data_IF_243854076636
#
_entry.id   IF_243854076636
#
_cell.length_a   1.000
_cell.length_b   1.000
_cell.length_c   1.000
_cell.angle_alpha   90.00
_cell.angle_beta   90.00
_cell.angle_gamma   90.00
#
_symmetry.space_group_name_H-M   'P 1'
#
loop_
_entity.id
_entity.type
_entity.pdbx_description
1 polymer ?
#
# COMPACT_ATOMS: atom_id res chain seq x y z
N UNK A 1 -13.70 -14.10 -40.54
CA UNK A 1 -14.44 -13.58 -39.65
C UNK A 1 -13.18 -13.06 -38.52
N UNK A 2 -12.82 -11.95 -38.19
CA UNK A 2 -11.87 -11.20 -37.03
C UNK A 2 -12.49 -11.82 -35.26
N UNK A 3 -11.94 -12.89 -34.63
CA UNK A 3 -12.54 -13.37 -33.77
C UNK A 3 -11.67 -12.23 -32.75
N UNK A 4 -12.67 -11.32 -32.23
CA UNK A 4 -13.04 -9.99 -31.00
C UNK A 4 -12.69 -10.87 -30.04
N UNK A 5 -11.42 -11.21 -29.87
CA UNK A 5 -11.10 -11.27 -28.14
C UNK A 5 -11.48 -10.20 -27.24
N UNK A 6 -12.34 -10.33 -26.63
CA UNK A 6 -12.88 -9.63 -25.33
C UNK A 6 -11.52 -8.89 -24.53
N UNK A 7 -11.36 -7.74 -24.56
CA UNK A 7 -10.40 -7.06 -23.82
C UNK A 7 -10.22 -7.65 -22.35
N UNK A 8 -8.89 -7.57 -21.73
CA UNK A 8 -8.89 -8.28 -20.28
C UNK A 8 -9.05 -7.02 -19.82
N UNK A 9 -8.62 -5.77 -19.77
CA UNK A 9 -9.02 -4.86 -18.99
C UNK A 9 -9.90 -3.47 -19.12
N UNK A 10 -10.59 -2.75 -18.83
CA UNK A 10 -11.23 -1.08 -18.65
C UNK A 10 -10.41 -0.45 -18.01
N UNK A 11 -9.84 0.49 -18.46
CA UNK A 11 -9.25 1.80 -17.83
C UNK A 11 -9.59 2.88 -17.92
N UNK A 12 -10.07 3.63 -16.83
CA UNK A 12 -10.52 5.30 -17.26
C UNK A 12 -9.23 6.10 -17.68
N UNK A 13 -10.05 6.30 -18.87
CA UNK A 13 -8.68 7.25 -19.43
C UNK A 13 -9.35 8.52 -19.39
N UNK A 14 -8.31 9.97 -19.54
CA UNK A 14 -8.67 11.08 -19.89
C UNK A 14 -8.25 11.57 -21.37
N UNK A 15 -8.67 12.46 -22.15
CA UNK A 15 -8.65 12.55 -23.64
C UNK A 15 -7.61 13.73 -23.31
N UNK A 16 -6.18 13.76 -23.79
CA UNK A 16 -5.13 15.08 -23.60
C UNK A 16 -5.30 15.47 -25.17
N UNK A 17 -4.77 16.71 -25.11
CA UNK A 17 -4.83 17.35 -26.03
C UNK A 17 -6.03 17.57 -27.42
N UNK A 18 -7.32 18.35 -26.70
CA UNK A 18 -8.26 18.14 -27.78
C UNK A 18 -8.01 19.16 -28.90
N UNK A 19 -6.56 20.08 -28.51
CA UNK A 19 -6.77 21.13 -29.96
C UNK A 19 -6.38 20.48 -31.26
N UNK A 20 -5.55 18.85 -31.18
CA UNK A 20 -4.86 18.29 -32.52
C UNK A 20 -5.57 17.77 -33.20
N UNK A 21 -5.83 17.23 -34.69
CA UNK A 21 -7.02 16.24 -35.04
C UNK A 21 -6.67 14.89 -34.61
N UNK A 22 -5.70 14.32 -33.86
CA UNK A 22 -5.49 13.13 -33.11
C UNK A 22 -5.00 13.33 -31.37
N UNK A 23 -6.12 13.44 -30.84
CA UNK A 23 -6.17 13.73 -29.38
C UNK A 23 -5.98 12.35 -28.69
N UNK A 24 -5.12 11.65 -28.00
CA UNK A 24 -4.62 10.51 -27.55
C UNK A 24 -5.10 9.89 -26.12
N UNK A 25 -5.35 9.48 -25.77
CA UNK A 25 -5.91 8.66 -24.47
C UNK A 25 -4.73 8.67 -23.21
N UNK A 26 -5.16 8.77 -22.20
CA UNK A 26 -4.22 8.68 -21.53
C UNK A 26 -4.71 8.34 -19.89
N UNK A 27 -4.35 7.17 -19.25
CA UNK A 27 -4.66 6.29 -18.11
C UNK A 27 -4.93 7.67 -16.98
N UNK A 28 -6.45 7.88 -16.15
CA UNK A 28 -6.31 8.92 -15.64
C UNK A 28 -5.89 8.60 -13.92
N UNK A 29 -5.11 9.44 -13.41
CA UNK A 29 -4.43 9.54 -12.29
C UNK A 29 -5.05 10.13 -11.22
N UNK A 30 -5.55 9.28 -10.15
CA UNK A 30 -6.27 10.29 -8.72
C UNK A 30 -5.38 10.15 -7.65
N UNK A 31 -5.87 10.66 -6.95
CA UNK A 31 -5.09 11.21 -5.67
C UNK A 31 -6.03 11.31 -4.70
N UNK A 32 -5.91 10.94 -2.98
CA UNK A 32 -6.51 10.51 -2.20
C UNK A 32 -6.23 10.65 -1.38
N UNK A 33 -6.00 10.86 -0.13
CA UNK A 33 -5.43 11.29 1.17
C UNK A 33 -5.57 10.48 2.09
N UNK A 34 -5.08 10.18 3.38
CA UNK A 34 -5.94 9.42 4.26
C UNK A 34 -4.81 8.75 5.56
N UNK A 35 -4.86 8.06 6.39
CA UNK A 35 -4.15 7.55 7.49
C UNK A 35 -4.12 5.65 7.03
N UNK A 36 -3.20 5.66 7.17
CA UNK A 36 -2.93 3.96 7.05
C UNK A 36 -3.46 3.66 8.38
N UNK A 37 -3.93 2.59 7.33
CA UNK A 37 -4.98 1.63 8.78
C UNK A 37 -4.08 -0.57 8.62
N UNK A 38 -4.10 -0.43 7.44
CA UNK A 38 -3.00 -1.40 7.20
C UNK A 38 -2.29 -1.57 5.92
N UNK A 39 -1.27 -2.32 6.08
CA UNK A 39 -0.41 -2.35 5.16
C UNK A 39 0.42 -3.69 4.81
N UNK A 40 1.42 -4.31 3.65
CA UNK A 40 1.47 -4.83 3.41
C UNK A 40 2.73 -4.57 2.14
N UNK A 41 3.78 -3.91 2.68
CA UNK A 41 4.29 -2.99 1.79
C UNK A 41 6.20 -3.67 2.04
N UNK A 42 7.05 -3.46 0.38
CA UNK A 42 8.50 -3.64 0.62
C UNK A 42 9.17 -3.35 2.03
N UNK A 43 10.18 -3.80 2.33
CA UNK A 43 10.56 -4.92 1.83
C UNK A 43 10.05 -6.01 2.11
N UNK A 44 10.03 -7.33 1.73
CA UNK A 44 9.63 -8.88 1.76
C UNK A 44 10.27 -9.13 3.16
N UNK A 45 9.81 -9.28 4.34
CA UNK A 45 11.00 -10.03 5.54
C UNK A 45 11.19 -11.25 5.69
N UNK A 46 12.16 -11.97 5.42
CA UNK A 46 12.97 -13.06 5.64
C UNK A 46 11.81 -14.43 5.45
N UNK A 47 11.14 -14.57 4.46
CA UNK A 47 9.68 -15.18 3.89
C UNK A 47 10.31 -16.19 3.18
N UNK A 48 10.90 -17.73 2.80
CA UNK A 48 11.06 -18.44 1.74
C UNK A 48 9.94 -17.96 0.36
N UNK A 49 10.38 -16.93 -0.36
CA UNK A 49 9.25 -16.61 -1.54
C UNK A 49 9.48 -17.76 -2.84
N UNK A 50 9.00 -18.80 -3.09
CA UNK A 50 8.76 -19.52 -4.17
C UNK A 50 8.48 -18.61 -5.24
N UNK A 51 9.02 -19.28 -6.49
CA UNK A 51 8.84 -18.64 -7.71
C UNK A 51 7.24 -18.73 -8.32
N UNK A 52 6.22 -20.11 -7.98
CA UNK A 52 5.34 -20.00 -7.92
C UNK A 52 4.19 -18.82 -7.48
N UNK A 53 4.71 -18.30 -6.32
CA UNK A 53 4.00 -17.04 -5.74
C UNK A 53 4.44 -16.25 -6.35
N UNK A 54 5.00 -16.02 -7.28
CA UNK A 54 5.28 -14.34 -7.79
C UNK A 54 4.13 -13.84 -8.45
N UNK A 55 2.94 -14.83 -9.31
CA UNK A 55 1.63 -14.14 -9.56
C UNK A 55 0.71 -13.70 -8.62
N UNK A 56 1.04 -13.65 -7.44
CA UNK A 56 0.56 -13.37 -6.44
C UNK A 56 0.66 -12.26 -5.08
N UNK A 57 2.07 -11.98 -5.49
CA UNK A 57 2.54 -11.16 -4.75
C UNK A 57 2.13 -9.74 -4.82
N UNK A 58 1.82 -8.59 -3.84
CA UNK A 58 1.58 -7.62 -4.24
C UNK A 58 2.06 -6.30 -3.46
N UNK A 59 2.04 -5.17 -3.11
CA UNK A 59 2.47 -3.80 -2.71
C UNK A 59 0.70 -2.97 -2.17
N UNK A 60 0.69 -3.48 -1.34
CA UNK A 60 -1.18 -3.05 -0.67
C UNK A 60 -1.34 -2.41 0.35
N UNK A 61 -2.13 -1.29 0.57
CA UNK A 61 -2.38 -0.34 1.68
C UNK A 61 -3.83 -0.16 1.59
N UNK A 62 -4.13 -0.30 3.02
CA UNK A 62 -5.98 0.97 3.10
C UNK A 62 -5.21 2.13 3.98
N UNK A 63 -6.25 2.38 3.75
CA UNK A 63 -6.36 4.33 4.12
C UNK A 63 -7.68 4.33 4.63
N UNK A 64 -8.00 5.46 5.89
CA UNK A 64 -9.11 5.98 6.08
C UNK A 64 -8.84 7.46 6.34
N UNK A 65 -10.40 7.93 6.51
CA UNK A 65 -10.58 9.67 6.70
C UNK A 65 -10.88 9.41 8.28
N UNK A 66 -11.37 8.51 8.81
CA UNK A 66 -11.53 8.61 10.25
C UNK A 66 -12.75 9.01 10.64
N UNK A 67 -13.73 8.84 9.60
CA UNK A 67 -15.11 9.49 9.78
C UNK A 67 -15.39 10.72 9.15
N UNK A 68 -14.28 11.18 8.60
CA UNK A 68 -14.62 12.77 7.92
C UNK A 68 -14.70 12.72 6.53
N UNK A 69 -15.62 14.11 6.49
CA UNK A 69 -16.90 13.74 4.88
C UNK A 69 -16.24 13.84 3.77
N UNK A 70 -14.85 13.85 3.57
CA UNK A 70 -14.54 14.18 2.71
C UNK A 70 -14.11 12.39 2.15
N UNK A 71 -14.14 11.15 2.85
CA UNK A 71 -13.60 10.17 2.44
C UNK A 71 -15.25 9.53 2.21
N UNK A 72 -16.09 10.09 2.57
CA UNK A 72 -17.66 9.25 2.26
C UNK A 72 -17.99 9.37 0.92
N UNK A 73 -17.63 11.05 0.73
CA UNK A 73 -17.62 11.82 -0.77
C UNK A 73 -16.60 10.92 -1.74
N UNK A 74 -15.25 10.56 -1.47
CA UNK A 74 -14.29 9.95 -1.81
C UNK A 74 -15.60 8.20 -2.63
N UNK A 75 -15.94 7.41 -1.57
CA UNK A 75 -16.69 6.77 -1.45
C UNK A 75 -17.53 6.68 -2.60
N UNK A 76 -18.45 7.69 -2.48
CA UNK A 76 -19.82 7.62 -3.00
C UNK A 76 -18.95 7.93 -4.93
N UNK A 77 -18.02 8.35 -5.36
CA UNK A 77 -17.21 9.23 -6.49
C UNK A 77 -17.14 7.48 -6.83
N UNK A 78 -16.48 6.72 -6.31
CA UNK A 78 -16.04 5.43 -6.26
C UNK A 78 -17.44 4.64 -7.30
N UNK A 79 -18.53 4.34 -6.18
CA UNK A 79 -19.49 3.71 -6.98
C UNK A 79 -20.25 4.45 -8.05
N UNK A 80 -19.72 5.95 -8.45
CA UNK A 80 -20.82 6.39 -9.67
C UNK A 80 -19.27 5.93 -10.78
N UNK A 81 -18.08 5.72 -10.66
CA UNK A 81 -17.87 4.75 -11.04
C UNK A 81 -17.53 3.43 -11.46
N UNK A 82 -17.77 2.91 -10.56
CA UNK A 82 -18.43 1.41 -10.24
C UNK A 82 -20.06 1.35 -11.51
N UNK A 83 -20.99 2.10 -10.92
CA UNK A 83 -21.67 2.36 -11.63
C UNK A 83 -22.01 2.68 -13.58
N UNK A 84 -20.59 3.77 -13.91
CA UNK A 84 -19.48 3.51 -15.35
C UNK A 84 -19.26 2.34 -15.90
N UNK A 85 -18.38 1.84 -15.31
CA UNK A 85 -17.91 0.38 -15.53
C UNK A 85 -19.28 -0.60 -16.06
N UNK A 86 -20.25 -1.13 -14.41
CA UNK A 86 -21.54 -1.78 -14.95
C UNK A 86 -22.53 -1.57 -16.18
N UNK A 87 -22.37 -0.10 -16.56
CA UNK A 87 -23.13 0.35 -17.72
C UNK A 87 -22.64 -0.25 -19.25
N UNK A 88 -21.06 0.30 -19.12
CA UNK A 88 -20.56 0.08 -19.95
C UNK A 88 -20.16 -1.48 -20.64
N UNK A 89 -19.83 -2.53 -19.34
CA UNK A 89 -19.96 -3.52 -19.91
C UNK A 89 -21.17 -4.58 -19.94
N UNK A 90 -22.89 -3.56 -19.87
CA UNK A 90 -23.50 -3.98 -20.66
C UNK A 90 -24.52 -5.64 -19.76
N UNK A 91 -23.66 -6.67 -20.07
CA UNK A 91 -24.10 -7.99 -20.72
C UNK A 91 -23.30 -9.09 -19.53
N UNK A 92 -21.86 -8.18 -19.34
CA UNK A 92 -20.60 -9.02 -18.16
C UNK A 92 -21.46 -9.04 -16.84
N UNK A 93 -21.28 -10.16 -15.97
CA UNK A 93 -21.59 -9.44 -14.53
C UNK A 93 -20.28 -8.84 -13.89
N UNK A 94 -20.72 -7.91 -13.47
CA UNK A 94 -19.16 -7.32 -12.24
C UNK A 94 -19.24 -7.44 -11.31
N UNK A 95 -18.77 -7.61 -10.25
CA UNK A 95 -18.88 -8.18 -8.98
C UNK A 95 -19.30 -6.69 -8.40
N UNK A 96 -19.96 -6.66 -7.64
CA UNK A 96 -20.86 -5.46 -6.50
C UNK A 96 -19.27 -4.86 -6.06
N UNK A 97 -18.68 -3.43 -5.92
CA UNK A 97 -17.99 -2.62 -5.87
C UNK A 97 -18.63 -2.13 -3.83
N UNK A 98 -17.58 -2.50 -3.04
CA UNK A 98 -18.16 -1.97 -1.88
C UNK A 98 -16.45 -1.40 -1.28
N UNK A 99 -16.66 0.01 -0.39
CA UNK A 99 -15.86 0.19 -0.21
C UNK A 99 -15.14 -0.37 1.25
N UNK A 100 -14.08 -0.46 1.58
CA UNK A 100 -13.12 -1.22 2.59
C UNK A 100 -13.79 -1.27 4.47
N UNK A 101 -14.44 -2.01 5.26
CA UNK A 101 -14.72 -1.87 6.13
C UNK A 101 -13.55 -2.93 7.77
N UNK A 102 -12.74 -3.19 6.56
CA UNK A 102 -11.84 -3.93 7.88
C UNK A 102 -11.49 -3.48 8.75
N UNK A 103 -11.73 -1.81 9.24
CA UNK A 103 -11.54 -0.83 9.80
C UNK A 103 -12.34 -0.26 10.44
N UNK A 104 -12.23 0.68 11.70
CA UNK A 104 -13.55 1.08 12.38
C UNK A 104 -14.24 2.45 11.81
N UNK A 105 -13.76 2.86 10.88
CA UNK A 105 -14.10 3.52 9.66
C UNK A 105 -14.20 2.89 8.18
N UNK A 106 -14.68 3.35 7.25
CA UNK A 106 -14.87 3.52 6.08
C UNK A 106 -13.42 3.04 5.40
N UNK A 107 -13.17 3.09 4.41
CA UNK A 107 -11.41 2.78 3.68
C UNK A 107 -11.41 2.53 2.66
N UNK A 108 -10.24 2.90 2.00
CA UNK A 108 -10.10 2.42 0.43
C UNK A 108 -8.47 1.69 0.45
N UNK A 109 -8.95 0.54 -0.16
CA UNK A 109 -7.55 -0.10 -0.35
C UNK A 109 -7.38 -0.09 -1.69
N UNK A 110 -5.61 -0.14 -2.08
CA UNK A 110 -5.31 -0.09 -3.01
C UNK A 110 -4.10 -1.07 -3.33
N UNK A 111 -4.14 -1.41 -4.39
CA UNK A 111 -2.64 -2.65 -4.62
C UNK A 111 -1.82 -2.75 -5.99
N UNK A 112 -0.90 -3.24 -5.89
CA UNK A 112 -0.31 -3.42 -7.18
C UNK A 112 0.43 -4.39 -7.60
N UNK A 113 0.77 -5.41 -8.51
CA UNK A 113 1.60 -6.84 -8.15
C UNK A 113 2.70 -6.18 -8.23
N UNK A 114 4.12 -7.07 -7.90
CA UNK A 114 5.11 -6.44 -7.70
C UNK A 114 5.37 -7.25 -9.45
N UNK A 115 4.90 -8.25 -10.11
CA UNK A 115 5.22 -8.49 -11.65
C UNK A 115 4.18 -8.67 -12.80
N UNK A 116 4.02 -9.04 -13.90
CA UNK A 116 3.52 -9.43 -14.87
C UNK A 116 3.94 -10.76 -14.98
N UNK A 117 3.63 -11.66 -15.33
CA UNK A 117 3.21 -12.86 -15.19
C UNK A 117 2.83 -13.79 -16.73
N UNK A 118 3.37 -14.74 -17.57
CA UNK A 118 3.10 -15.90 -18.39
C UNK A 118 3.03 -15.12 -19.92
N UNK A 119 2.02 -15.27 -20.50
CA UNK A 119 1.89 -14.91 -21.67
C UNK A 119 1.91 -12.85 -21.25
N UNK A 120 1.14 -12.07 -20.38
CA UNK A 120 1.64 -11.03 -20.55
C UNK A 120 2.74 -10.39 -20.49
N UNK A 121 3.74 -11.21 -20.01
CA UNK A 121 5.66 -11.03 -19.65
C UNK A 121 5.80 -10.68 -20.86
N UNK A 122 5.27 -11.63 -21.83
CA UNK A 122 6.36 -12.09 -22.85
C UNK A 122 6.39 -10.63 -23.57
N UNK A 123 7.68 -10.37 -24.30
CA UNK A 123 8.16 -9.20 -24.67
C UNK A 123 8.24 -7.80 -23.97
N UNK A 124 7.95 -7.95 -23.07
CA UNK A 124 7.81 -7.09 -21.84
C UNK A 124 8.85 -6.57 -21.24
N UNK A 125 9.68 -5.71 -21.34
CA UNK A 125 10.88 -4.84 -20.54
C UNK A 125 10.93 -5.13 -19.01
N UNK A 126 11.69 -5.22 -18.49
CA UNK A 126 12.13 -5.69 -17.26
C UNK A 126 12.69 -4.09 -16.87
N UNK A 127 11.58 -3.59 -15.73
CA UNK A 127 13.15 -2.07 -15.14
C UNK A 127 13.36 -2.95 -13.93
N UNK A 128 13.84 -1.85 -13.10
CA UNK A 128 14.64 -2.08 -11.87
C UNK A 128 13.76 -1.83 -10.63
N UNK A 129 13.45 -2.18 -8.98
CA UNK A 129 12.87 -1.63 -8.24
C UNK A 129 13.71 -0.39 -7.75
N UNK A 130 12.95 0.48 -7.48
CA UNK A 130 13.09 1.35 -6.49
C UNK A 130 14.01 1.21 -5.37
N UNK A 131 14.92 2.00 -4.71
CA UNK A 131 15.80 1.63 -3.80
C UNK A 131 15.28 0.85 -2.60
N UNK A 132 15.68 0.29 -2.07
CA UNK A 132 14.59 -0.48 -0.99
C UNK A 132 13.63 -1.08 -0.72
N UNK A 133 12.83 -0.89 -1.91
CA UNK A 133 11.78 -2.22 -2.35
C UNK A 133 12.25 -3.71 -2.16
N UNK A 134 13.42 -3.62 -2.34
CA UNK A 134 14.06 -5.20 -2.78
C UNK A 134 16.39 -5.35 -1.91
N UNK A 135 15.75 -4.69 -0.77
CA UNK A 135 17.21 -4.38 -0.20
C UNK A 135 18.04 -6.03 -0.28
N UNK A 136 17.41 -7.14 0.20
CA UNK A 136 17.89 -8.69 -0.23
C UNK A 136 17.82 -9.12 -1.19
N UNK A 137 17.33 -8.63 -2.69
CA UNK A 137 16.92 -9.26 -3.68
C UNK A 137 16.73 -10.48 -3.63
N UNK A 138 15.36 -10.49 -2.85
CA UNK A 138 14.42 -11.61 -3.16
C UNK A 138 13.43 -11.08 -4.33
N UNK A 139 13.00 -9.97 -4.55
CA UNK A 139 12.63 -9.89 -5.74
C UNK A 139 12.89 -9.82 -7.01
N UNK A 140 13.63 -9.64 -7.05
CA UNK A 140 15.03 -9.84 -8.05
C UNK A 140 15.27 -11.39 -8.37
N UNK A 141 15.52 -11.89 -7.38
CA UNK A 141 15.50 -13.28 -7.63
C UNK A 141 14.46 -14.23 -8.51
N UNK A 142 13.37 -13.30 -8.15
CA UNK A 142 11.81 -14.42 -8.88
C UNK A 142 11.63 -14.12 -10.47
N UNK A 143 12.65 -12.61 -11.01
CA UNK A 143 13.03 -12.48 -12.37
C UNK A 143 13.17 -13.67 -13.56
N UNK A 144 12.91 -13.42 -14.69
CA UNK A 144 12.86 -14.56 -15.50
C UNK A 144 11.91 -15.81 -15.66
N UNK A 145 11.95 -16.56 -16.65
CA UNK A 145 11.10 -17.52 -16.50
C UNK A 145 9.76 -17.54 -16.83
N UNK A 146 9.33 -15.89 -17.30
CA UNK A 146 7.97 -15.52 -18.10
C UNK A 146 7.62 -14.54 -16.95
N UNK A 147 8.37 -14.07 -15.68
CA UNK A 147 7.98 -13.36 -14.81
C UNK A 147 8.86 -11.64 -14.94
N UNK A 148 8.27 -10.57 -15.40
CA UNK A 148 8.46 -9.48 -15.09
C UNK A 148 8.12 -8.00 -14.25
N UNK A 149 8.87 -7.70 -14.23
CA UNK A 149 8.77 -5.93 -13.46
C UNK A 149 8.55 -5.11 -14.28
N UNK A 150 7.42 -4.49 -14.66
CA UNK A 150 7.56 -3.16 -15.77
C UNK A 150 6.89 -2.14 -14.78
N UNK A 151 6.71 -0.91 -15.30
CA UNK A 151 6.24 0.07 -14.90
C UNK A 151 5.14 0.17 -14.56
N UNK A 152 3.83 -0.64 -15.06
CA UNK A 152 2.62 -1.12 -14.39
C UNK A 152 2.54 -1.76 -13.07
N UNK A 153 3.69 -2.45 -12.91
CA UNK A 153 3.85 -2.96 -11.14
C UNK A 153 4.45 -1.95 -10.37
N UNK A 154 5.30 -1.18 -11.01
CA UNK A 154 6.02 0.10 -9.77
C UNK A 154 5.09 0.53 -9.38
N UNK A 155 5.48 0.75 -7.92
CA UNK A 155 5.10 2.04 -6.46
C UNK A 155 5.92 2.88 -6.56
N UNK A 156 5.54 4.22 -6.36
CA UNK A 156 6.87 5.16 -6.00
C UNK A 156 6.32 5.87 -4.64
N UNK A 157 7.58 5.15 -3.97
CA UNK A 157 7.51 5.58 -2.48
C UNK A 157 8.47 7.02 -2.14
N UNK A 158 7.30 7.95 -1.70
CA UNK A 158 7.82 9.37 -1.62
C UNK A 158 7.41 9.53 -0.45
N UNK A 159 8.53 10.85 0.36
CA UNK A 159 8.04 11.61 1.27
C UNK A 159 7.39 13.22 1.11
N UNK A 160 6.56 13.76 1.09
CA UNK A 160 6.68 15.29 0.89
C UNK A 160 7.05 16.25 2.59
N UNK A 161 8.16 17.52 1.89
CA UNK A 161 8.50 18.14 3.18
C UNK A 161 7.99 19.20 2.80
N UNK A 162 7.30 20.24 3.52
CA UNK A 162 7.12 21.62 3.42
C UNK A 162 8.32 22.55 3.72
N UNK A 163 9.05 23.32 3.03
CA UNK A 163 10.00 23.82 3.21
C UNK A 163 9.74 25.75 3.53
N UNK A 164 8.50 25.49 3.92
CA UNK A 164 8.58 26.63 4.89
C UNK A 164 7.88 28.29 3.32
N UNK A 165 7.58 28.06 2.25
CA UNK A 165 7.96 28.93 1.37
C UNK A 165 6.58 28.43 0.17
N UNK A 166 5.61 27.83 1.17
CA UNK A 166 4.36 27.01 0.20
C UNK A 166 4.65 26.24 -0.93
N UNK A 167 6.21 25.56 -0.70
CA UNK A 167 6.00 24.63 -1.40
C UNK A 167 6.72 23.25 -1.20
N UNK A 168 5.77 22.31 -1.35
CA UNK A 168 6.02 20.82 -1.69
C UNK A 168 7.42 20.24 -1.95
N UNK A 169 8.38 19.79 -1.51
CA UNK A 169 9.53 18.83 -1.71
C UNK A 169 8.94 17.53 -1.51
N UNK A 170 9.24 16.65 -3.07
CA UNK A 170 9.36 15.19 -2.44
C UNK A 170 10.43 14.51 -2.94
N UNK A 171 10.87 13.44 -2.26
CA UNK A 171 12.21 13.00 -2.59
C UNK A 171 11.46 11.41 -2.59
N UNK A 172 12.74 10.55 -2.76
CA UNK A 172 12.32 9.43 -2.67
C UNK A 172 12.62 8.50 -1.15
N UNK A 173 11.70 7.87 -0.82
CA UNK A 173 11.35 7.02 0.90
C UNK A 173 11.33 5.57 0.88
N UNK A 174 12.13 4.83 1.21
CA UNK A 174 12.35 3.42 1.96
C UNK A 174 10.87 2.93 2.20
N UNK A 175 10.01 2.05 1.52
CA UNK A 175 8.50 1.82 1.59
C UNK A 175 8.70 0.93 2.90
N UNK A 176 10.17 0.36 3.67
CA UNK A 176 10.49 0.36 5.10
C UNK A 176 9.58 1.39 6.01
N UNK A 177 9.48 2.66 5.79
CA UNK A 177 9.67 4.01 6.60
C UNK A 177 7.87 4.27 6.61
N UNK A 178 7.33 3.97 5.86
CA UNK A 178 5.54 3.81 6.41
C UNK A 178 5.23 2.72 7.10
N UNK A 179 4.25 3.61 8.49
CA UNK A 179 3.40 2.69 9.18
C UNK A 179 2.04 2.95 9.65
N UNK A 180 1.81 2.09 10.05
CA UNK A 180 0.20 2.36 10.39
C UNK A 180 0.08 3.50 11.45
N UNK A 181 -0.96 4.79 11.07
CA UNK A 181 -1.33 5.77 11.62
C UNK A 181 -0.67 7.11 10.91
N UNK A 182 0.51 6.19 9.52
CA UNK A 182 1.17 7.64 9.32
C UNK A 182 -0.23 8.43 8.08
N UNK A 183 0.04 9.88 8.12
CA UNK A 183 -0.79 10.76 7.18
C UNK A 183 0.02 10.24 5.54
N UNK A 184 -1.00 9.87 4.41
CA UNK A 184 -0.19 9.58 3.06
C UNK A 184 -0.54 10.09 2.41
N UNK A 185 -0.74 10.72 1.03
CA UNK A 185 -1.32 10.28 0.04
C UNK A 185 -0.89 9.36 -0.94
N UNK A 186 -1.97 8.87 -1.23
CA UNK A 186 -2.17 7.74 -2.77
C UNK A 186 -2.11 8.14 -4.33
N UNK A 187 -1.40 7.70 -5.37
CA UNK A 187 -2.07 7.80 -6.22
C UNK A 187 -2.26 6.53 -6.72
N UNK A 188 -3.68 6.43 -7.36
CA UNK A 188 -3.89 5.36 -8.29
C UNK A 188 -4.40 5.85 -9.13
N UNK A 189 -4.43 4.39 -10.13
CA UNK A 189 -5.60 4.40 -11.13
C UNK A 189 -6.92 3.21 -10.88
N UNK A 190 -7.78 3.16 -11.65
CA UNK A 190 -9.26 2.28 -11.69
C UNK A 190 -9.72 1.62 -12.88
N UNK A 191 -9.42 0.47 -13.01
CA UNK A 191 -9.54 -0.49 -14.00
C UNK A 191 -11.04 -1.37 -13.75
N UNK A 192 -11.63 -2.01 -14.70
CA UNK A 192 -12.28 -3.12 -14.56
C UNK A 192 -11.54 -4.28 -14.80
N UNK A 193 -11.34 -5.38 -14.15
CA UNK A 193 -10.40 -6.70 -14.74
C UNK A 193 -10.86 -7.80 -14.86
N UNK A 194 -11.21 -8.79 -15.84
CA UNK A 194 -11.81 -9.60 -16.49
C UNK A 194 -11.45 -10.94 -15.49
N UNK A 195 -11.82 -11.62 -14.42
CA UNK A 195 -11.81 -12.34 -13.81
C UNK A 195 -11.59 -13.75 -14.20
N UNK A 196 -11.07 -15.04 -14.07
CA UNK A 196 -10.88 -16.39 -14.96
C UNK A 196 -12.09 -16.69 -14.95
N UNK A 197 -12.93 -16.99 -14.23
CA UNK A 197 -14.41 -17.25 -14.27
C UNK A 197 -15.31 -16.29 -15.26
N UNK A 198 -14.78 -15.17 -16.08
CA UNK A 198 -15.22 -14.84 -16.95
C UNK A 198 -16.44 -13.25 -16.40
N UNK A 199 -16.70 -12.83 -15.15
CA UNK A 199 -17.06 -11.96 -15.02
C UNK A 199 -15.86 -10.36 -14.24
N UNK A 200 -15.89 -9.26 -14.43
CA UNK A 200 -15.14 -8.37 -14.26
C UNK A 200 -15.52 -7.70 -12.74
N UNK A 201 -14.00 -7.39 -12.42
CA UNK A 201 -14.08 -6.61 -10.91
C UNK A 201 -13.25 -6.03 -10.91
N UNK A 202 -13.88 -4.56 -10.40
CA UNK A 202 -13.07 -3.18 -10.10
C UNK A 202 -11.74 -3.17 -9.23
N UNK A 203 -11.05 -2.89 -9.53
CA UNK A 203 -9.60 -2.48 -9.08
C UNK A 203 -9.23 -1.59 -9.17
N UNK A 204 -8.46 -0.92 -7.93
CA UNK A 204 -7.90 0.43 -7.36
C UNK A 204 -6.28 -0.48 -7.29
N UNK A 205 -5.61 0.44 -8.54
CA UNK A 205 -4.51 0.18 -8.76
C UNK A 205 -3.46 1.17 -8.50
N UNK A 206 -2.65 0.93 -7.05
CA UNK A 206 -1.41 1.88 -6.15
C UNK A 206 -0.12 2.08 -7.13
N UNK A 207 -0.25 3.46 -7.35
CA UNK A 207 1.26 3.81 -8.30
C UNK A 207 2.12 4.78 -7.46
N UNK A 208 1.72 5.46 -6.35
CA UNK A 208 2.59 6.16 -5.53
C UNK A 208 1.57 6.21 -4.37
N UNK A 209 2.76 6.01 -3.30
CA UNK A 209 2.27 6.50 -1.54
C UNK A 209 3.42 7.46 -1.39
N UNK A 210 2.92 8.53 -0.86
CA UNK A 210 3.57 9.90 -0.53
C UNK A 210 3.02 10.02 0.83
N UNK A 211 4.49 9.83 1.78
CA UNK A 211 4.26 10.33 3.17
C UNK A 211 4.22 11.62 3.37
N UNK A 212 3.27 12.32 4.39
CA UNK A 212 2.77 13.79 4.86
C UNK A 212 2.84 14.31 5.83
N UNK A 213 2.53 12.98 6.72
CA UNK A 213 3.22 12.83 8.14
C UNK A 213 3.06 12.06 9.12
N UNK A 214 4.22 12.47 9.97
CA UNK A 214 4.77 10.16 10.40
C UNK A 214 4.70 10.50 12.10
N UNK A 215 3.95 11.93 12.38
CA UNK A 215 4.01 12.33 13.99
C UNK A 215 3.51 11.37 14.70
N UNK A 216 2.12 10.67 14.46
CA UNK A 216 1.32 10.26 14.79
C UNK A 216 2.19 8.83 15.34
N UNK A 217 2.27 8.27 14.27
CA UNK A 217 3.18 7.13 14.37
C UNK A 217 4.52 6.72 15.15
N UNK A 218 5.29 7.66 14.83
CA UNK A 218 6.86 8.05 15.86
C UNK A 218 6.36 8.02 17.36
N UNK A 219 5.42 9.15 18.02
CA UNK A 219 4.99 9.11 19.20
C UNK A 219 4.04 8.17 19.35
N UNK A 220 3.43 6.94 18.85
CA UNK A 220 3.20 5.87 19.34
C UNK A 220 4.25 4.65 19.05
N UNK A 221 5.64 4.67 18.45
CA UNK A 221 6.86 4.12 18.52
C UNK A 221 7.88 4.21 19.54
N UNK A 222 8.28 5.93 20.13
CA UNK A 222 8.44 6.10 21.63
C UNK A 222 7.86 5.40 22.43
N UNK A 223 6.43 5.67 22.39
CA UNK A 223 5.63 4.95 24.08
C UNK A 223 5.97 3.89 23.85
N UNK A 224 5.28 3.10 22.43
CA UNK A 224 5.60 1.28 22.67
C UNK A 224 7.20 1.15 23.10
N UNK A 225 8.36 1.78 23.12
CA UNK A 225 9.66 1.51 23.51
C UNK A 225 9.05 1.96 25.23
N UNK A 226 8.93 2.87 25.18
CA UNK A 226 9.20 3.33 26.48
C UNK A 226 8.30 2.00 27.61
N UNK A 227 7.39 1.36 27.43
CA UNK A 227 6.39 0.33 27.65
C UNK A 227 7.14 -0.61 28.20
N UNK A 228 8.18 -1.30 26.92
CA UNK A 228 8.69 -2.42 26.57
C UNK A 228 10.06 -2.33 27.93
N UNK A 229 10.31 -0.85 27.31
CA UNK A 229 11.92 -0.87 28.69
C UNK A 229 11.13 -0.45 30.46
N UNK A 230 10.19 -0.01 30.65
CA UNK A 230 9.77 0.13 32.01
C UNK A 230 9.14 -2.23 31.92
N UNK A 231 8.68 -2.76 31.51
CA UNK A 231 8.44 -3.93 31.77
C UNK A 231 9.50 -4.99 31.54
N UNK A 232 10.95 -4.17 31.27
CA UNK A 232 11.93 -4.94 31.23
C UNK A 232 12.80 -4.59 32.65
N UNK A 233 12.40 -3.04 33.29
CA UNK A 233 12.33 -2.84 34.44
C UNK A 233 11.63 -3.54 35.70
N UNK A 234 10.82 -3.59 35.19
CA UNK A 234 9.95 -4.44 36.00
C UNK A 234 10.13 -6.03 36.75
N UNK A 235 10.69 -6.39 35.26
CA UNK A 235 11.18 -7.63 35.22
C UNK A 235 12.79 -7.87 36.04
N UNK A 236 13.55 -7.02 35.50
CA UNK A 236 14.18 -6.64 36.23
C UNK A 236 14.04 -6.40 38.28
N UNK A 237 13.16 -5.91 38.50
CA UNK A 237 12.82 -5.93 40.50
C UNK A 237 12.17 -6.99 40.76
N UNK A 238 11.83 -7.84 39.64
CA UNK A 238 11.46 -9.18 40.44
C UNK A 238 12.43 -10.25 41.19
N UNK A 239 13.80 -10.55 40.44
CA UNK A 239 14.76 -10.97 40.93
C UNK A 239 15.62 -10.18 42.27
N UNK A 240 14.78 -9.74 43.32
CA UNK A 240 15.23 -10.14 44.49
C UNK A 240 15.04 -11.27 45.06
N UNK A 241 16.82 -11.79 45.24
CA UNK A 241 17.29 -12.96 45.90
C UNK A 241 16.49 -12.75 47.46
N UNK A 242 16.42 -13.49 47.82
CA UNK A 242 15.54 -13.75 49.56
C UNK A 242 16.81 -14.09 49.92
N UNK A 243 17.45 -12.74 50.95
CA UNK A 243 18.37 -13.44 51.93
C UNK A 243 17.92 -13.32 53.29
N UNK A 244 17.61 -14.50 53.72
CA UNK A 244 16.75 -15.12 54.85
C UNK A 244 17.34 -14.44 56.37
N UNK A 245 16.42 -14.08 57.72
CA UNK A 245 17.01 -14.02 58.86
C UNK A 245 17.39 -14.41 59.78
N UNK A 246 18.97 -13.65 59.93
CA UNK A 246 19.46 -14.49 61.24
C UNK A 246 20.92 -13.95 61.59
N UNK A 247 21.13 -12.97 62.50
CA UNK A 247 22.08 -12.78 63.20
C UNK A 247 22.30 -11.51 63.90
N UNK A 248 21.57 -11.39 65.23
CA UNK A 248 21.94 -10.50 66.55
C UNK A 248 22.41 -9.48 66.67
N UNK A 249 21.54 -8.58 67.26
CA UNK A 249 21.88 -7.19 68.49
C UNK A 249 23.17 -6.49 68.15
N UNK A 250 23.46 -5.35 68.76
CA UNK A 250 24.01 -4.85 69.17
C UNK A 250 23.97 -3.36 69.21
N UNK A 251 23.10 -3.04 70.46
CA UNK A 251 23.33 -1.70 71.02
C UNK A 251 23.36 0.11 70.25
N UNK A 252 22.54 0.67 70.56
CA UNK A 252 22.96 2.06 70.44
C UNK A 252 23.68 2.91 71.69
N UNK A 253 25.24 3.57 71.24
CA UNK A 253 25.64 4.28 71.90
C UNK A 253 25.84 5.83 71.81
N UNK A 254 25.74 6.72 72.28
CA UNK A 254 25.57 7.85 72.22
C UNK A 254 26.43 8.89 71.34
#
# INVERSE_FOLDING_TARGET
IRKYEKPRAYRVVALEDVSELQGFYQESLFRLQGVIYERELPPLSNKRVHSSQAPYLRQHIGITGLGLAYMSQAIEHFHQLYAKFERGLASEEIDAWHADQSYKYEGITANSHYFTVGANAAGRQSIPFQDGVDPEGILRRLLGDGTVHTEENSVLYMKATNTGQSKWRYSDLSPSNFSIGDIVEIQFTVMAIRKREGNYKMVIALRSLTLLDDSISLVRSLMSMYTRLDLTFHAFSIFRWPVHPEIKQLHLGQ
#
